data_IF_516844884334
#
_entry.id   IF_516844884334
#
_cell.length_a   1.000
_cell.length_b   1.000
_cell.length_c   1.000
_cell.angle_alpha   90.00
_cell.angle_beta   90.00
_cell.angle_gamma   90.00
#
_symmetry.space_group_name_H-M   'P 1'
#
loop_
_entity.id
_entity.type
_entity.pdbx_description
1 polymer ?
#
# COMPACT_ATOMS: atom_id res chain seq x y z
N UNK A 1 19.77 9.75 19.01
CA UNK A 1 19.60 10.32 17.80
C UNK A 1 18.61 9.19 17.79
N UNK A 2 17.20 8.67 18.06
CA UNK A 2 16.62 7.58 17.79
C UNK A 2 15.36 7.99 17.21
N UNK A 3 14.94 9.27 16.85
CA UNK A 3 13.38 9.38 16.27
C UNK A 3 13.75 9.01 14.60
N UNK A 4 14.95 9.00 13.82
CA UNK A 4 14.58 8.91 12.43
C UNK A 4 14.03 7.48 12.35
N UNK A 5 14.58 6.77 13.13
CA UNK A 5 15.52 4.90 12.79
C UNK A 5 13.42 4.43 12.66
N UNK A 6 12.51 5.04 13.80
CA UNK A 6 10.87 4.59 13.78
C UNK A 6 10.72 5.40 12.56
N UNK A 7 10.68 6.52 12.04
CA UNK A 7 9.88 7.26 11.19
C UNK A 7 10.50 6.32 9.26
N UNK A 8 11.56 6.10 9.61
CA UNK A 8 12.05 4.80 8.15
C UNK A 8 10.96 3.32 8.69
N UNK A 9 10.82 2.57 9.45
CA UNK A 9 10.60 1.29 10.04
C UNK A 9 8.94 1.99 9.69
N UNK A 10 7.89 2.89 9.58
CA UNK A 10 6.64 2.48 9.13
C UNK A 10 6.61 2.95 8.12
N UNK A 11 7.56 3.19 7.56
CA UNK A 11 7.43 3.63 5.92
C UNK A 11 7.99 2.19 5.11
N UNK A 12 8.78 1.83 5.97
CA UNK A 12 9.15 0.53 5.26
C UNK A 12 8.55 -0.42 5.57
N UNK A 13 7.66 -0.80 6.41
CA UNK A 13 6.17 -1.93 6.96
C UNK A 13 5.59 -1.53 5.97
N UNK A 14 4.67 -0.29 5.60
CA UNK A 14 4.01 0.00 4.79
C UNK A 14 4.13 -0.13 3.33
N UNK A 15 5.11 0.26 3.68
CA UNK A 15 5.92 0.13 1.17
C UNK A 15 5.47 -2.00 1.31
N UNK A 16 6.12 -2.28 2.19
CA UNK A 16 5.84 -3.72 2.08
C UNK A 16 4.57 -4.18 1.81
N UNK A 17 3.91 -3.59 2.87
CA UNK A 17 2.27 -4.23 2.88
C UNK A 17 1.60 -3.87 1.76
N UNK A 18 2.10 -2.53 0.79
CA UNK A 18 1.19 -2.24 -0.34
C UNK A 18 1.84 -3.15 -1.48
N UNK A 19 3.07 -3.31 -1.81
CA UNK A 19 4.25 -4.30 -2.96
C UNK A 19 3.02 -5.68 -2.51
N UNK A 20 3.06 -6.05 -1.77
CA UNK A 20 2.53 -7.37 -1.30
C UNK A 20 1.31 -7.07 -1.70
N UNK A 21 0.49 -6.22 -1.91
CA UNK A 21 -0.93 -6.23 -2.87
C UNK A 21 -0.87 -6.35 -3.97
N UNK A 22 0.11 -5.94 -4.80
CA UNK A 22 0.40 -6.37 -6.59
C UNK A 22 1.79 -7.83 -6.67
N UNK A 23 1.16 -8.02 -7.77
CA UNK A 23 1.75 -9.46 -8.07
C UNK A 23 3.27 -8.48 -8.52
N UNK A 24 3.69 -7.19 -9.24
CA UNK A 24 4.69 -6.30 -9.13
C UNK A 24 4.21 -4.97 -9.17
N UNK A 25 4.58 -4.51 -8.05
CA UNK A 25 4.63 -3.11 -7.12
C UNK A 25 5.25 -2.11 -8.24
N UNK A 26 6.43 -2.36 -9.00
CA UNK A 26 7.46 -1.76 -9.60
C UNK A 26 6.91 -1.37 -11.04
N UNK A 27 5.94 -1.83 -11.56
CA UNK A 27 5.18 -1.30 -12.43
C UNK A 27 4.11 -0.36 -12.73
N UNK A 28 3.86 0.52 -13.89
CA UNK A 28 2.92 1.33 -13.71
C UNK A 28 1.87 1.31 -13.05
N UNK A 29 0.94 2.62 -12.66
CA UNK A 29 -0.16 2.27 -12.39
C UNK A 29 -0.90 1.94 -12.72
N UNK A 30 -1.17 2.23 -14.62
CA UNK A 30 -2.38 1.60 -15.31
C UNK A 30 -2.35 0.09 -15.27
N UNK A 31 -0.61 -0.35 -15.24
CA UNK A 31 -0.10 -2.26 -15.48
C UNK A 31 -0.13 -2.95 -14.13
N UNK A 32 -0.57 -2.62 -13.22
CA UNK A 32 -0.87 -2.89 -11.80
C UNK A 32 -1.66 -3.92 -11.83
N UNK A 33 -1.54 -5.01 -10.96
CA UNK A 33 -2.17 -6.13 -11.71
C UNK A 33 -2.16 -6.65 -9.46
N UNK A 34 -3.24 -7.17 -8.76
CA UNK A 34 -3.93 -7.44 -7.68
C UNK A 34 -2.73 -9.32 -7.63
N UNK A 35 -2.04 -9.48 -6.31
CA UNK A 35 -1.84 -10.88 -6.49
C UNK A 35 -2.63 -11.91 -6.22
N UNK A 36 -2.60 -12.92 -6.71
CA UNK A 36 -3.54 -13.70 -5.83
C UNK A 36 -3.58 -14.07 -4.87
N UNK A 37 -5.38 -14.04 -4.14
CA UNK A 37 -6.12 -14.03 -3.04
C UNK A 37 -5.88 -12.98 -2.13
N UNK A 38 -5.59 -11.58 -2.79
CA UNK A 38 -5.20 -10.55 -1.89
C UNK A 38 -6.65 -9.69 -1.55
N UNK A 39 -7.72 -10.07 -0.54
CA UNK A 39 -8.91 -9.27 -0.33
C UNK A 39 -8.63 -7.82 0.61
N UNK A 40 -10.26 -7.50 0.63
CA UNK A 40 -10.04 -6.93 0.89
C UNK A 40 -9.31 -5.98 2.66
N UNK A 41 -9.58 -7.51 3.74
CA UNK A 41 -9.02 -7.23 4.76
C UNK A 41 -7.22 -7.08 4.85
N UNK A 42 -6.78 -7.66 3.77
CA UNK A 42 -5.14 -6.86 2.93
C UNK A 42 -5.37 -5.61 2.70
N UNK A 43 -5.65 -5.12 2.23
CA UNK A 43 -6.02 -4.32 1.78
C UNK A 43 -6.11 -2.94 2.47
N UNK A 44 -7.14 -3.20 3.31
CA UNK A 44 -7.49 -2.10 5.03
C UNK A 44 -6.35 -2.38 5.84
N UNK A 45 -5.55 -3.67 6.05
CA UNK A 45 -4.15 -3.79 6.87
C UNK A 45 -3.32 -2.29 6.18
N UNK A 46 -2.89 -2.79 5.03
CA UNK A 46 -1.82 -1.88 4.29
C UNK A 46 -2.29 -0.01 4.83
N UNK A 47 -3.91 0.03 4.66
CA UNK A 47 -4.53 1.31 4.76
C UNK A 47 -4.00 1.81 6.24
N UNK A 48 -4.28 1.05 7.16
CA UNK A 48 -3.79 1.42 8.60
C UNK A 48 -2.52 1.28 8.73
N UNK A 49 -1.64 0.77 8.22
CA UNK A 49 -0.53 1.12 8.44
C UNK A 49 0.25 2.23 7.69
N UNK A 50 0.09 2.97 6.67
CA UNK A 50 -0.10 3.90 5.88
C UNK A 50 -0.36 5.38 6.50
N UNK A 51 -1.83 5.03 7.14
CA UNK A 51 -2.15 5.80 7.87
C UNK A 51 -1.42 6.22 9.30
N UNK A 52 -0.33 5.58 9.67
CA UNK A 52 0.38 5.87 10.92
C UNK A 52 1.65 6.75 10.29
N UNK A 53 2.12 6.97 9.14
CA UNK A 53 3.17 7.45 8.78
C UNK A 53 2.83 8.82 8.93
N UNK A 54 4.01 9.91 9.41
CA UNK A 54 3.76 10.61 10.06
C UNK A 54 4.18 11.65 8.57
N UNK A 55 4.63 11.24 7.64
CA UNK A 55 4.95 12.08 6.52
C UNK A 55 3.84 12.18 5.63
N UNK A 56 3.26 13.72 5.75
CA UNK A 56 2.15 13.65 4.56
C UNK A 56 2.33 13.26 2.85
N UNK A 57 3.38 13.65 2.46
CA UNK A 57 3.42 13.43 0.59
C UNK A 57 3.70 11.75 0.86
N UNK A 58 4.46 11.32 2.01
CA UNK A 58 5.01 9.41 1.60
C UNK A 58 3.26 8.97 2.45
N UNK A 59 2.59 9.18 2.50
CA UNK A 59 1.12 8.95 3.31
C UNK A 59 0.06 9.12 2.10
N UNK A 60 -0.05 10.24 1.46
CA UNK A 60 -0.89 10.32 0.39
C UNK A 60 -0.06 9.44 -0.79
N UNK A 61 1.35 9.38 -1.11
CA UNK A 61 1.80 8.50 -2.21
C UNK A 61 1.08 7.05 -1.85
N UNK A 62 1.21 6.23 -0.74
CA UNK A 62 0.53 5.28 -0.30
C UNK A 62 -0.98 5.19 -0.21
N UNK A 63 -1.62 6.26 0.14
CA UNK A 63 -3.27 6.10 -0.06
C UNK A 63 -3.24 5.89 -1.61
N UNK A 64 -2.48 6.56 -2.53
CA UNK A 64 -3.02 6.30 -3.76
C UNK A 64 -2.78 5.00 -4.50
N UNK A 65 -1.80 4.48 -4.39
CA UNK A 65 -1.09 3.19 -4.63
C UNK A 65 -2.08 2.17 -3.91
N UNK A 66 -2.97 2.35 -2.76
CA UNK A 66 -4.24 1.84 -2.01
C UNK A 66 -5.12 1.76 -2.69
N UNK A 67 -5.83 3.02 -2.90
CA UNK A 67 -6.76 3.08 -3.75
C UNK A 67 -7.05 2.82 -5.34
N UNK A 68 -5.67 1.67 -6.13
CA UNK A 68 -5.53 2.00 -7.39
C UNK A 68 -5.98 -0.07 -6.62
N UNK A 69 -5.48 -0.61 -5.94
CA UNK A 69 -5.67 -2.16 -5.31
C UNK A 69 -7.33 -1.80 -5.41
N UNK A 70 -7.73 -1.28 -4.48
CA UNK A 70 -9.05 -1.00 -4.21
C UNK A 70 -9.95 -1.01 -5.33
N UNK A 71 -9.83 -0.05 -6.04
CA UNK A 71 -10.32 -0.21 -7.41
C UNK A 71 -10.17 -1.68 -8.31
N UNK A 72 -9.03 -1.86 -8.59
CA UNK A 72 -8.92 -3.61 -9.15
C UNK A 72 -9.35 -4.99 -8.29
N UNK A 73 -9.86 -4.80 -7.08
CA UNK A 73 -10.49 -5.64 -6.10
C UNK A 73 -12.34 -5.43 -6.57
N UNK A 74 -12.38 -4.21 -6.39
CA UNK A 74 -13.71 -3.80 -6.69
C UNK A 74 -13.97 -4.40 -8.52
N UNK A 75 -13.48 -4.57 -8.98
CA UNK A 75 -13.37 -4.74 -10.35
C UNK A 75 -13.59 -6.54 -10.80
N UNK A 76 -12.17 -7.09 -10.45
CA UNK A 76 -12.65 -8.90 -10.31
C UNK A 76 -13.35 -9.32 -9.35
N UNK A 77 -14.06 -8.53 -8.44
CA UNK A 77 -15.74 -8.49 -7.49
C UNK A 77 -17.21 -8.75 -8.56
N UNK A 78 -16.79 -7.89 -9.34
CA UNK A 78 -18.10 -7.65 -10.20
C UNK A 78 -18.37 -8.67 -10.97
#
# INVERSE_FOLDING_TARGET
MPKQQKKLAKVAAAQAAIDDLFVDATVADAEKVLAEGVDQAQIDAATALVDTIADEDTKLAGQTTIAIAQALLDADTQ
#
